data_IF_852258252725
#
_entry.id   IF_852258252725
#
_cell.length_a   1.000
_cell.length_b   1.000
_cell.length_c   1.000
_cell.angle_alpha   90.00
_cell.angle_beta   90.00
_cell.angle_gamma   90.00
#
_symmetry.space_group_name_H-M   'P 1'
#
loop_
_entity.id
_entity.type
_entity.pdbx_description
1 polymer ?
#
# COMPACT_ATOMS: atom_id res chain seq x y z
N UNK A 1 13.12 9.80 -16.30
CA UNK A 1 12.13 9.56 -16.36
C UNK A 1 11.37 9.34 -15.17
N UNK A 2 10.93 9.76 -14.52
CA UNK A 2 10.07 8.97 -12.86
C UNK A 2 8.49 8.58 -14.29
N UNK A 3 8.79 7.25 -14.50
CA UNK A 3 8.21 6.38 -14.63
C UNK A 3 6.46 6.30 -13.72
N UNK A 4 5.45 6.61 -14.08
CA UNK A 4 4.40 6.17 -13.38
C UNK A 4 3.63 4.56 -13.88
N UNK A 5 4.22 3.79 -12.55
CA UNK A 5 3.89 2.29 -13.08
C UNK A 5 2.49 2.25 -12.35
N UNK A 6 1.74 0.62 -12.79
CA UNK A 6 0.26 0.68 -12.41
C UNK A 6 0.42 -1.15 -12.18
N UNK A 7 -0.17 -1.08 -10.54
CA UNK A 7 -0.38 -2.47 -10.34
C UNK A 7 -1.90 -2.59 -10.30
N UNK A 8 -2.65 -3.24 -10.76
CA UNK A 8 -4.09 -3.57 -10.45
C UNK A 8 -4.46 -5.39 -9.47
N UNK A 9 -4.70 -4.88 -8.52
CA UNK A 9 -5.48 -6.56 -7.91
C UNK A 9 -6.72 -6.65 -7.78
N UNK A 10 -7.31 -7.68 -6.94
CA UNK A 10 -8.42 -8.19 -6.76
C UNK A 10 -8.56 -8.19 -4.81
N UNK A 11 -9.33 -7.36 -4.57
CA UNK A 11 -9.53 -8.14 -3.08
C UNK A 11 -10.73 -8.97 -3.30
N UNK A 12 -10.31 -9.95 -2.12
CA UNK A 12 -10.86 -11.27 -1.71
C UNK A 12 -12.20 -10.67 -0.91
N UNK A 13 -12.33 -9.47 -0.51
CA UNK A 13 -13.42 -9.32 0.39
C UNK A 13 -14.19 -7.95 0.50
N UNK A 14 -14.97 -7.77 0.08
CA UNK A 14 -15.40 -6.03 0.29
C UNK A 14 -15.12 -5.92 1.55
N UNK A 15 -15.06 -5.57 2.86
CA UNK A 15 -14.91 -5.38 3.82
C UNK A 15 -13.47 -4.65 3.86
N UNK A 16 -12.52 -5.06 3.25
CA UNK A 16 -10.87 -4.80 3.05
C UNK A 16 -11.02 -3.24 2.09
N UNK A 17 -12.19 -3.31 1.43
CA UNK A 17 -11.87 -2.17 0.59
C UNK A 17 -12.56 -0.87 1.44
N UNK A 18 -13.82 -0.92 2.04
CA UNK A 18 -14.39 -0.29 2.98
C UNK A 18 -13.26 0.30 4.02
N UNK A 19 -12.82 -0.64 4.62
CA UNK A 19 -11.52 -0.21 5.75
C UNK A 19 -10.71 0.90 4.97
N UNK A 20 -10.02 0.03 3.81
CA UNK A 20 -9.26 0.99 3.12
C UNK A 20 -9.73 2.48 2.85
N UNK A 21 -11.11 2.44 2.36
CA UNK A 21 -12.04 3.56 1.92
C UNK A 21 -12.08 4.72 3.20
N UNK A 22 -12.34 4.22 4.25
CA UNK A 22 -12.00 4.73 5.44
C UNK A 22 -11.22 5.11 6.52
N UNK A 23 -9.46 4.19 6.25
CA UNK A 23 -8.34 4.69 6.24
C UNK A 23 -8.01 6.09 5.60
N UNK A 24 -8.52 6.06 4.07
CA UNK A 24 -8.27 6.86 3.05
C UNK A 24 -8.90 8.67 3.93
N UNK A 25 -10.29 7.64 4.61
CA UNK A 25 -11.08 9.46 4.69
C UNK A 25 -10.12 10.06 5.60
N UNK A 26 -10.13 9.88 6.35
CA UNK A 26 -9.47 9.94 7.64
C UNK A 26 -8.19 10.89 8.04
N UNK A 27 -7.37 9.79 6.54
CA UNK A 27 -6.25 11.25 6.73
C UNK A 27 -6.18 12.32 5.03
N UNK A 28 -7.49 12.24 4.67
CA UNK A 28 -8.08 12.98 3.23
C UNK A 28 -6.95 12.83 2.23
N UNK A 29 -6.63 11.67 1.81
CA UNK A 29 -5.79 11.33 0.66
C UNK A 29 -6.95 10.30 0.37
N UNK A 30 -6.35 9.95 -1.15
CA UNK A 30 -6.76 9.10 -2.07
C UNK A 30 -6.57 7.43 -1.70
N UNK A 31 -7.02 6.30 -2.41
CA UNK A 31 -7.50 4.61 -1.75
C UNK A 31 -6.30 4.41 -2.38
N UNK A 32 -5.85 5.29 -3.65
CA UNK A 32 -4.65 4.65 -4.50
C UNK A 32 -3.34 5.62 -3.76
N UNK A 33 -3.77 6.44 -3.18
CA UNK A 33 -2.10 7.54 -2.48
C UNK A 33 -2.07 6.41 -1.09
N UNK A 34 -2.97 5.96 -0.88
CA UNK A 34 -2.96 4.84 0.54
C UNK A 34 -2.32 3.52 0.59
N UNK A 35 -2.68 2.86 -0.52
CA UNK A 35 -2.15 1.82 -0.95
C UNK A 35 -1.06 1.95 -1.62
N UNK A 36 -0.61 2.86 -2.04
CA UNK A 36 0.92 2.79 -2.60
C UNK A 36 1.82 3.37 -1.50
N UNK A 37 1.94 4.10 -0.73
CA UNK A 37 2.33 4.41 0.45
C UNK A 37 2.36 2.74 1.56
N UNK A 38 1.46 1.98 1.91
CA UNK A 38 0.98 1.11 2.59
C UNK A 38 2.74 0.05 1.67
N UNK A 39 2.23 -0.13 0.65
CA UNK A 39 3.08 -1.12 -0.28
C UNK A 39 4.63 -0.30 -0.53
N UNK A 40 5.10 0.81 -0.57
CA UNK A 40 6.04 1.10 -0.22
C UNK A 40 6.98 0.46 1.36
N UNK A 41 6.34 0.91 2.18
CA UNK A 41 6.80 0.54 3.65
C UNK A 41 6.78 -0.88 3.73
N UNK A 42 5.82 -1.49 3.59
CA UNK A 42 5.84 -3.36 3.42
C UNK A 42 7.34 -3.77 2.66
N UNK A 43 7.93 -2.84 1.26
CA UNK A 43 8.95 -3.52 0.75
C UNK A 43 10.27 -3.05 1.91
N UNK A 44 9.99 -1.98 2.26
CA UNK A 44 11.51 -1.43 3.02
C UNK A 44 11.46 -2.02 4.42
N UNK A 45 10.43 -2.52 4.73
CA UNK A 45 10.06 -3.45 6.16
C UNK A 45 11.20 -4.74 5.97
N UNK A 46 10.44 -5.53 4.82
CA UNK A 46 10.91 -6.62 4.50
C UNK A 46 12.43 -6.83 4.27
N UNK A 47 12.63 -5.40 3.15
CA UNK A 47 14.55 -5.36 2.60
C UNK A 47 15.34 -4.97 4.10
N UNK A 48 14.71 -4.17 5.22
CA UNK A 48 15.35 -4.15 6.78
C UNK A 48 15.60 -5.66 7.32
N UNK A 49 14.09 -6.23 7.25
CA UNK A 49 14.57 -7.81 7.84
C UNK A 49 15.42 -8.86 7.15
N UNK A 50 15.37 -8.23 6.10
CA UNK A 50 16.08 -9.22 5.13
C UNK A 50 17.95 -9.12 5.24
N UNK A 51 17.92 -8.00 5.51
CA UNK A 51 19.64 -7.39 5.66
C UNK A 51 20.02 -8.06 7.25
N UNK A 52 18.76 -7.91 8.33
CA UNK A 52 19.49 -7.96 9.71
C UNK A 52 19.39 -9.95 9.58
N UNK A 53 19.17 -10.74 8.64
CA UNK A 53 19.80 -12.35 9.01
C UNK A 53 20.73 -12.49 8.14
N UNK A 54 21.24 -11.76 7.34
CA UNK A 54 22.95 -11.69 7.10
C UNK A 54 24.06 -11.68 7.71
#
# INVERSE_FOLDING_TARGET
MAGKWRVVTYLANEELLKKLEEWARSENRSVSNLAATILTKAIEEREKNSDRTK
#
